data_IF_855263469927
#
_entry.id   IF_855263469927
#
_cell.length_a   1.000
_cell.length_b   1.000
_cell.length_c   1.000
_cell.angle_alpha   90.00
_cell.angle_beta   90.00
_cell.angle_gamma   90.00
#
_symmetry.space_group_name_H-M   'P 1'
#
loop_
_entity.id
_entity.type
_entity.pdbx_description
1 polymer ?
#
# COMPACT_ATOMS: atom_id res chain seq x y z
N UNK A 1 40.23 -27.25 12.52
CA UNK A 1 38.77 -27.48 12.36
C UNK A 1 38.95 -26.06 12.17
N UNK A 2 38.34 -25.56 10.86
CA UNK A 2 37.88 -24.20 10.75
C UNK A 2 36.40 -24.09 10.62
N UNK A 3 36.05 -22.62 11.56
CA UNK A 3 34.96 -22.28 11.67
C UNK A 3 34.52 -21.32 11.51
N UNK A 4 34.62 -20.58 10.35
CA UNK A 4 34.36 -19.07 10.11
C UNK A 4 33.38 -18.80 10.46
N UNK A 5 33.30 -17.44 11.57
CA UNK A 5 31.85 -17.09 11.64
C UNK A 5 31.15 -16.25 10.55
N UNK A 6 30.35 -16.28 10.01
CA UNK A 6 29.52 -15.46 8.89
C UNK A 6 29.27 -14.25 9.56
N UNK A 7 29.72 -13.37 9.33
CA UNK A 7 29.15 -11.16 10.09
C UNK A 7 28.68 -10.82 9.65
N UNK A 8 27.16 -11.05 10.23
CA UNK A 8 25.64 -10.13 9.38
C UNK A 8 26.53 -8.70 9.29
N UNK A 9 26.42 -8.35 7.86
CA UNK A 9 26.83 -6.83 7.38
C UNK A 9 25.28 -5.94 7.86
N UNK A 10 25.23 -5.35 9.11
CA UNK A 10 24.28 -4.68 9.38
C UNK A 10 24.57 -3.09 8.69
N UNK A 11 23.84 -2.52 7.47
CA UNK A 11 24.25 -1.45 6.56
C UNK A 11 23.74 -0.47 7.18
N UNK A 12 25.02 0.06 7.86
CA UNK A 12 24.74 1.21 8.77
C UNK A 12 24.94 2.76 7.90
N UNK A 13 23.85 3.26 7.36
CA UNK A 13 23.93 4.51 6.58
C UNK A 13 24.63 5.76 7.79
N UNK A 14 25.57 6.34 7.38
CA UNK A 14 26.06 7.85 7.35
C UNK A 14 26.84 8.19 5.99
N UNK A 15 26.39 9.63 5.26
CA UNK A 15 27.46 9.78 4.60
C UNK A 15 28.45 10.18 4.70
N UNK A 16 29.25 10.09 4.97
CA UNK A 16 30.45 10.82 5.48
C UNK A 16 31.70 11.32 4.31
N UNK A 17 31.23 13.09 3.77
CA UNK A 17 32.15 13.28 2.69
C UNK A 17 33.28 13.01 3.45
N UNK A 18 34.08 12.55 2.23
CA UNK A 18 35.82 11.97 2.31
C UNK A 18 35.68 10.83 1.21
N UNK A 19 36.62 11.16 0.19
CA UNK A 19 37.56 10.27 -0.91
C UNK A 19 36.51 9.69 -1.63
N UNK A 20 36.06 9.66 -2.36
CA UNK A 20 35.50 8.56 -3.67
C UNK A 20 36.30 7.54 -3.91
N UNK A 21 35.61 6.85 -2.81
CA UNK A 21 36.20 5.18 -2.76
C UNK A 21 35.56 4.50 -4.54
N UNK A 22 36.23 4.50 -5.35
CA UNK A 22 35.86 3.88 -6.44
C UNK A 22 35.29 2.89 -6.23
N UNK A 23 33.84 2.25 -6.03
CA UNK A 23 33.12 1.38 -6.42
C UNK A 23 33.78 -0.10 -7.32
N UNK A 24 34.03 -1.69 -6.41
CA UNK A 24 34.58 -2.37 -7.78
C UNK A 24 33.35 -2.79 -8.77
N UNK A 25 33.60 -2.74 -9.56
CA UNK A 25 32.47 -3.23 -10.63
C UNK A 25 31.41 -3.87 -10.06
N UNK A 26 31.87 -4.87 -9.23
CA UNK A 26 30.67 -6.27 -8.86
C UNK A 26 29.87 -5.52 -7.50
N UNK A 27 30.40 -4.28 -6.73
CA UNK A 27 29.93 -3.44 -6.02
C UNK A 27 29.12 -2.36 -6.41
N UNK A 28 29.34 -1.88 -7.71
CA UNK A 28 28.60 -1.05 -8.41
C UNK A 28 27.64 -1.91 -9.15
N UNK A 29 27.60 -3.16 -9.63
CA UNK A 29 26.69 -3.87 -10.27
C UNK A 29 25.51 -4.37 -9.02
N UNK A 30 26.30 -4.31 -7.62
CA UNK A 30 25.07 -4.83 -6.92
C UNK A 30 24.07 -3.73 -6.01
N UNK A 31 24.95 -2.47 -6.11
CA UNK A 31 24.52 -1.73 -5.77
C UNK A 31 23.04 -1.21 -6.92
N UNK A 32 23.50 -1.37 -7.98
CA UNK A 32 22.57 -1.09 -8.80
C UNK A 32 21.57 -2.10 -8.76
N UNK A 33 21.91 -3.47 -8.88
CA UNK A 33 20.50 -4.15 -8.97
C UNK A 33 19.68 -4.25 -7.14
N UNK A 34 20.16 -3.90 -6.18
CA UNK A 34 19.10 -3.64 -5.21
C UNK A 34 18.70 -2.34 -5.21
N UNK A 35 18.91 -1.16 -6.06
CA UNK A 35 18.24 0.20 -5.78
C UNK A 35 17.02 -0.10 -6.75
N UNK A 36 17.66 -0.91 -8.05
CA UNK A 36 16.23 -1.12 -9.01
C UNK A 36 15.19 -1.90 -8.57
N UNK A 37 15.78 -2.91 -7.89
CA UNK A 37 15.07 -4.13 -7.13
C UNK A 37 13.86 -3.00 -6.41
N UNK A 38 14.51 -2.63 -5.72
CA UNK A 38 13.62 -1.45 -4.36
C UNK A 38 12.65 -0.54 -4.82
N UNK A 39 13.46 -0.09 -6.12
CA UNK A 39 12.41 0.96 -7.11
C UNK A 39 11.13 -0.08 -7.60
N UNK A 40 11.33 -1.02 -7.88
CA UNK A 40 10.39 -1.62 -8.51
C UNK A 40 9.47 -2.17 -7.69
N UNK A 41 9.96 -2.45 -6.32
CA UNK A 41 8.98 -2.70 -5.63
C UNK A 41 7.99 -1.76 -4.86
N UNK A 42 8.66 -0.66 -4.63
CA UNK A 42 7.87 0.68 -4.02
C UNK A 42 6.77 0.97 -5.43
N UNK A 43 7.41 1.01 -6.35
CA UNK A 43 6.51 1.16 -7.90
C UNK A 43 5.21 0.93 -7.96
N UNK A 44 5.47 -0.90 -8.39
CA UNK A 44 4.55 -2.23 -7.64
C UNK A 44 3.37 -1.88 -6.97
N UNK A 45 3.99 -1.32 -5.91
CA UNK A 45 3.25 -1.02 -4.64
C UNK A 45 2.31 0.31 -4.80
N UNK A 46 2.81 1.36 -4.81
CA UNK A 46 2.09 2.51 -5.56
C UNK A 46 1.09 2.13 -6.36
N UNK A 47 1.12 1.20 -7.31
CA UNK A 47 0.43 1.08 -8.96
C UNK A 47 -0.69 0.32 -8.22
N UNK A 48 -0.37 -0.55 -7.14
CA UNK A 48 -1.36 -1.34 -7.22
C UNK A 48 -2.57 -0.46 -5.61
N UNK A 49 -1.86 0.04 -4.91
CA UNK A 49 -2.43 0.80 -3.91
C UNK A 49 -3.67 1.53 -5.17
N UNK A 50 -3.20 2.48 -5.88
CA UNK A 50 -4.26 3.42 -7.09
C UNK A 50 -5.16 2.53 -7.32
N UNK A 51 -5.20 0.77 -7.92
CA UNK A 51 -6.05 0.34 -8.77
C UNK A 51 -7.03 -0.21 -7.62
N UNK A 52 -6.28 -0.17 -6.35
CA UNK A 52 -7.51 -0.74 -5.18
C UNK A 52 -8.49 0.49 -4.71
N UNK A 53 -7.38 1.81 -4.55
CA UNK A 53 -7.80 2.83 -4.21
C UNK A 53 -9.48 3.37 -5.54
N UNK A 54 -8.58 3.37 -6.51
CA UNK A 54 -9.95 3.18 -7.71
C UNK A 54 -10.97 2.12 -7.16
N UNK A 55 -11.22 0.86 -7.39
CA UNK A 55 -12.36 0.42 -6.80
C UNK A 55 -13.00 0.51 -5.39
N UNK A 56 -12.37 0.79 -4.44
CA UNK A 56 -12.87 1.80 -3.34
C UNK A 56 -13.86 2.77 -3.68
N UNK A 57 -13.57 3.49 -4.47
CA UNK A 57 -13.74 4.82 -5.13
C UNK A 57 -15.54 4.74 -5.89
N UNK A 58 -15.30 3.37 -6.44
CA UNK A 58 -16.21 3.17 -7.47
C UNK A 58 -17.83 2.64 -6.56
N UNK A 59 -16.96 1.75 -5.38
CA UNK A 59 -18.27 1.78 -4.19
C UNK A 59 -18.89 2.61 -3.90
N UNK A 60 -18.01 3.71 -3.77
CA UNK A 60 -18.24 4.42 -2.66
C UNK A 60 -19.48 5.67 -3.67
N UNK A 61 -19.06 5.42 -4.80
CA UNK A 61 -20.28 5.89 -5.83
C UNK A 61 -21.29 5.31 -5.74
N UNK A 62 -21.24 3.88 -6.06
CA UNK A 62 -22.34 3.31 -6.07
C UNK A 62 -23.32 3.58 -4.70
N UNK A 63 -23.04 3.38 -3.39
CA UNK A 63 -23.43 3.58 -2.34
C UNK A 63 -24.10 4.99 -2.02
N UNK A 64 -23.16 6.35 -2.94
CA UNK A 64 -23.97 7.74 -2.43
C UNK A 64 -25.00 7.56 -3.64
N UNK A 65 -25.04 7.10 -5.06
CA UNK A 65 -26.39 6.92 -6.00
C UNK A 65 -27.37 6.00 -4.83
N UNK A 66 -27.08 4.90 -4.51
CA UNK A 66 -28.08 4.58 -3.75
C UNK A 66 -28.92 5.38 -2.51
N UNK A 67 -28.22 6.31 -1.76
CA UNK A 67 -28.63 7.08 -0.52
C UNK A 67 -28.78 8.11 -1.33
N UNK A 68 -28.90 8.55 -2.55
CA UNK A 68 -29.21 9.47 -3.29
C UNK A 68 -30.75 9.51 -3.95
N UNK A 69 -31.41 7.79 -3.90
CA UNK A 69 -32.78 7.25 -4.23
C UNK A 69 -33.31 7.62 -3.02
N UNK A 70 -34.57 8.27 -3.40
CA UNK A 70 -35.69 9.01 -2.74
C UNK A 70 -36.48 7.66 -1.70
N UNK A 71 -36.86 6.36 -2.18
CA UNK A 71 -37.05 5.33 -2.38
C UNK A 71 -36.39 4.51 -1.27
N UNK A 72 -34.76 4.49 -1.81
CA UNK A 72 -34.15 4.00 -0.62
C UNK A 72 -33.93 4.67 0.75
N UNK A 73 -33.84 5.85 0.42
CA UNK A 73 -33.57 6.48 2.32
C UNK A 73 -35.32 6.58 2.85
N UNK A 74 -36.00 6.50 2.09
CA UNK A 74 -37.66 6.06 2.83
C UNK A 74 -37.35 5.00 3.63
N UNK A 75 -36.68 3.49 2.95
CA UNK A 75 -36.59 2.07 3.37
C UNK A 75 -35.37 2.20 4.67
N UNK A 76 -34.23 3.07 4.27
CA UNK A 76 -33.19 3.44 5.44
C UNK A 76 -33.68 3.88 6.44
N UNK A 77 -34.88 4.43 6.63
CA UNK A 77 -35.17 5.25 7.87
C UNK A 77 -36.25 3.94 8.40
N UNK A 78 -37.10 3.27 7.97
CA UNK A 78 -38.32 2.49 8.12
C UNK A 78 -37.80 0.75 9.06
N UNK A 79 -36.52 0.28 8.31
CA UNK A 79 -35.98 -0.78 7.46
C UNK A 79 -34.96 -0.93 9.01
N UNK A 80 -34.85 -1.23 9.95
CA UNK A 80 -33.58 -1.66 10.54
C UNK A 80 -32.55 -2.51 9.95
N UNK A 81 -32.74 -3.78 9.21
CA UNK A 81 -32.32 -4.37 8.82
C UNK A 81 -31.28 -3.81 7.99
N UNK A 82 -31.87 -3.32 6.86
CA UNK A 82 -31.67 -2.25 5.86
C UNK A 82 -30.21 -0.79 6.43
N UNK A 83 -30.84 -0.10 7.37
CA UNK A 83 -30.04 0.73 7.84
C UNK A 83 -28.32 -0.27 8.55
N UNK A 84 -29.13 -1.07 9.02
CA UNK A 84 -28.01 -2.10 9.63
C UNK A 84 -26.90 -2.41 8.56
N UNK A 85 -27.63 -2.70 7.35
CA UNK A 85 -26.55 -3.11 6.23
C UNK A 85 -25.96 -1.83 5.40
N UNK A 86 -26.67 -1.06 5.08
CA UNK A 86 -25.99 -0.16 4.58
C UNK A 86 -24.66 0.81 5.43
N UNK A 87 -24.83 0.78 6.81
CA UNK A 87 -23.49 0.95 7.97
C UNK A 87 -22.58 -0.20 7.55
N UNK A 88 -23.10 -1.46 7.30
CA UNK A 88 -22.07 -2.53 7.09
C UNK A 88 -21.17 -2.28 5.62
N UNK A 89 -21.81 -1.48 4.98
CA UNK A 89 -21.05 -1.59 3.58
C UNK A 89 -20.43 -0.51 3.91
N UNK A 90 -20.75 0.38 4.28
CA UNK A 90 -19.93 2.23 4.64
C UNK A 90 -18.65 1.45 5.77
N UNK A 91 -18.59 0.44 6.67
CA UNK A 91 -17.59 -0.15 7.43
C UNK A 91 -16.67 -0.36 6.82
N UNK A 92 -17.12 -1.47 5.70
CA UNK A 92 -16.35 -2.34 5.02
C UNK A 92 -15.33 -1.20 4.26
N UNK A 93 -16.09 -0.64 3.14
CA UNK A 93 -15.27 0.58 2.65
C UNK A 93 -14.01 1.18 3.21
N UNK A 94 -14.64 1.63 4.58
CA UNK A 94 -13.74 2.19 5.58
C UNK A 94 -11.98 1.67 5.71
N UNK A 95 -12.83 0.47 6.45
CA UNK A 95 -11.72 -0.87 6.50
C UNK A 95 -10.78 -0.87 5.02
N UNK A 96 -11.38 -0.93 3.81
CA UNK A 96 -10.88 -1.21 2.94
C UNK A 96 -9.42 0.08 2.19
N UNK A 97 -10.01 1.35 2.09
CA UNK A 97 -9.50 1.86 2.31
C UNK A 97 -8.22 2.09 3.23
N UNK A 98 -8.40 2.13 4.63
CA UNK A 98 -7.43 1.94 5.70
C UNK A 98 -6.32 0.75 5.69
N UNK A 99 -6.60 -0.62 4.35
CA UNK A 99 -5.39 -1.50 4.25
C UNK A 99 -5.23 -0.83 2.97
N UNK A 100 -5.30 0.21 2.27
CA UNK A 100 -4.29 0.62 1.42
C UNK A 100 -3.05 1.47 1.29
N UNK A 101 -3.17 2.02 2.58
CA UNK A 101 -2.11 3.51 2.95
C UNK A 101 -1.25 2.85 3.88
#
# INVERSE_FOLDING_TARGET
GVVGKRKDVTVKGRVSKGKKKELSPLDAALLLQTKFRAHLIRRSQTIRGLKDLAVAKAKLNDLRSLFNSFSYRRRLTVETGERQRFSERIIVLILTVEAIV
#
